data_IF_436965027844
#
_entry.id   IF_436965027844
#
_cell.length_a   1.000
_cell.length_b   1.000
_cell.length_c   1.000
_cell.angle_alpha   90.00
_cell.angle_beta   90.00
_cell.angle_gamma   90.00
#
_symmetry.space_group_name_H-M   'P 1'
#
loop_
_entity.id
_entity.type
_entity.pdbx_description
1 polymer ?
#
# COMPACT_ATOMS: atom_id res chain seq x y z
N UNK A 1 29.33 -5.17 -36.00
CA UNK A 1 28.75 -6.20 -35.67
C UNK A 1 27.99 -5.92 -33.90
N UNK A 2 26.84 -5.75 -33.44
CA UNK A 2 26.48 -6.35 -32.24
C UNK A 2 25.88 -7.15 -31.82
N UNK A 3 26.92 -8.08 -30.91
CA UNK A 3 26.59 -9.31 -30.44
C UNK A 3 24.65 -9.55 -30.46
N UNK A 4 24.25 -10.11 -31.21
CA UNK A 4 22.93 -10.92 -30.63
C UNK A 4 23.73 -12.10 -29.10
N UNK A 5 22.89 -10.90 -28.11
CA UNK A 5 22.53 -11.76 -26.68
C UNK A 5 22.01 -11.26 -26.04
N UNK A 6 21.44 -9.71 -26.31
CA UNK A 6 20.19 -9.32 -25.34
C UNK A 6 18.62 -9.96 -25.97
N UNK A 7 18.35 -11.17 -25.07
CA UNK A 7 17.49 -11.78 -25.07
C UNK A 7 16.93 -11.41 -23.52
N UNK A 8 16.33 -9.69 -23.52
CA UNK A 8 15.41 -8.88 -23.02
C UNK A 8 16.03 -9.50 -21.35
N UNK A 9 16.14 -8.95 -20.34
CA UNK A 9 15.76 -9.02 -19.26
C UNK A 9 14.73 -8.24 -18.90
N UNK A 10 13.75 -8.62 -19.26
CA UNK A 10 12.38 -8.02 -19.37
C UNK A 10 11.47 -9.00 -17.86
N UNK A 11 11.10 -7.88 -16.86
CA UNK A 11 10.04 -8.86 -15.61
C UNK A 11 9.04 -8.57 -16.78
N UNK A 12 8.21 -9.84 -15.83
CA UNK A 12 6.68 -9.57 -15.96
C UNK A 12 6.02 -9.45 -15.00
N UNK A 13 5.37 -8.18 -15.18
CA UNK A 13 4.40 -8.03 -13.79
C UNK A 13 3.04 -8.43 -13.98
N UNK A 14 2.42 -9.66 -13.05
CA UNK A 14 1.34 -10.45 -13.36
C UNK A 14 0.24 -9.37 -12.40
N UNK A 15 -0.71 -8.72 -12.93
CA UNK A 15 -1.04 -7.73 -12.02
C UNK A 15 -2.43 -7.24 -13.00
N UNK A 16 -3.39 -6.63 -12.14
CA UNK A 16 -4.73 -5.87 -12.53
C UNK A 16 -4.61 -4.39 -12.47
N UNK A 17 -5.39 -3.50 -13.22
CA UNK A 17 -5.75 -2.51 -13.43
C UNK A 17 -6.77 -1.72 -11.96
N UNK A 18 -7.74 -3.15 -11.82
CA UNK A 18 -8.49 -3.12 -10.20
C UNK A 18 -7.99 -3.43 -9.36
N UNK A 19 -6.56 -3.58 -8.87
CA UNK A 19 -6.09 -4.27 -8.48
C UNK A 19 -5.69 -2.98 -7.13
N UNK A 20 -5.75 -3.17 -5.94
CA UNK A 20 -4.95 -2.13 -4.88
C UNK A 20 -3.37 -1.99 -5.20
N UNK A 21 -2.87 -3.26 -5.26
CA UNK A 21 -1.45 -3.91 -4.67
C UNK A 21 -1.18 -3.27 -6.07
N UNK A 22 -1.46 -3.63 -7.19
CA UNK A 22 -0.88 -3.55 -8.54
C UNK A 22 -0.44 -2.07 -9.04
N UNK A 23 -1.52 -1.36 -7.98
CA UNK A 23 -0.70 0.00 -8.49
C UNK A 23 0.66 0.78 -7.66
N UNK A 24 0.56 0.58 -6.46
CA UNK A 24 2.31 0.31 -6.18
C UNK A 24 3.52 -0.32 -7.12
N UNK A 25 3.03 -1.61 -7.05
CA UNK A 25 4.35 -2.18 -7.40
C UNK A 25 4.28 -1.55 -9.28
N UNK A 26 3.45 -1.52 -9.86
CA UNK A 26 3.53 -0.42 -11.31
C UNK A 26 4.24 0.50 -11.23
N UNK A 27 3.64 1.58 -10.00
CA UNK A 27 4.31 2.96 -10.00
C UNK A 27 5.57 2.83 -9.34
N UNK A 28 6.14 1.86 -8.71
CA UNK A 28 8.00 1.68 -8.81
C UNK A 28 8.29 1.21 -9.49
N UNK A 29 7.56 -0.06 -11.09
CA UNK A 29 8.63 -0.19 -11.76
C UNK A 29 8.65 0.59 -12.66
N UNK A 30 7.45 1.96 -13.02
CA UNK A 30 7.80 3.16 -13.89
C UNK A 30 8.87 3.76 -13.32
N UNK A 31 9.01 4.40 -11.52
CA UNK A 31 9.77 5.42 -11.43
C UNK A 31 11.15 4.76 -11.20
N UNK A 32 11.60 3.79 -11.24
CA UNK A 32 12.27 2.65 -10.81
C UNK A 32 13.27 2.55 -12.35
N UNK A 33 12.47 3.07 -13.22
CA UNK A 33 12.95 2.87 -14.72
C UNK A 33 13.45 1.74 -15.46
N UNK A 34 12.70 0.56 -14.76
CA UNK A 34 12.72 -1.14 -15.33
C UNK A 34 11.70 -1.28 -16.24
N UNK A 35 12.39 -2.18 -17.55
CA UNK A 35 11.49 -2.60 -18.45
C UNK A 35 10.61 -4.01 -17.79
N UNK A 36 9.52 -3.18 -18.03
CA UNK A 36 9.00 -5.05 -17.65
C UNK A 36 7.45 -4.74 -18.72
N UNK A 37 6.75 -6.08 -18.91
CA UNK A 37 5.36 -6.24 -19.51
C UNK A 37 4.24 -6.46 -18.44
N UNK A 38 2.90 -5.87 -18.43
CA UNK A 38 1.80 -6.30 -17.78
C UNK A 38 1.29 -6.89 -18.50
N UNK A 39 1.30 -8.51 -17.42
CA UNK A 39 0.57 -9.51 -18.20
C UNK A 39 -0.92 -9.26 -16.59
N UNK A 40 -2.10 -9.78 -17.58
CA UNK A 40 -3.61 -10.43 -16.82
C UNK A 40 -3.74 -11.57 -16.41
N UNK A 41 -4.08 -11.58 -14.99
CA UNK A 41 -4.22 -12.65 -14.54
C UNK A 41 -5.25 -13.97 -15.35
N UNK A 42 -6.30 -13.07 -16.29
CA UNK A 42 -6.62 -14.07 -17.01
C UNK A 42 -6.37 -14.10 -18.99
N UNK A 43 -4.65 -14.38 -18.58
CA UNK A 43 -3.77 -15.12 -19.40
C UNK A 43 -4.03 -16.46 -19.07
N UNK A 44 -3.70 -17.37 -20.39
CA UNK A 44 -3.57 -18.63 -20.03
C UNK A 44 -2.63 -19.39 -19.16
N UNK A 45 -0.98 -18.87 -19.18
CA UNK A 45 0.01 -19.03 -18.49
C UNK A 45 -0.17 -18.99 -17.05
N UNK A 46 -1.09 -18.06 -16.45
CA UNK A 46 -0.79 -17.50 -15.13
C UNK A 46 -1.35 -18.58 -14.68
N UNK A 47 -2.72 -19.33 -14.57
CA UNK A 47 -2.98 -20.20 -13.73
C UNK A 47 -2.13 -21.87 -14.00
N UNK A 48 -1.73 -21.77 -15.53
CA UNK A 48 -0.57 -23.09 -15.61
C UNK A 48 0.20 -23.24 -15.14
N UNK A 49 0.96 -22.09 -15.16
CA UNK A 49 2.45 -21.58 -14.53
C UNK A 49 2.42 -21.03 -13.36
N UNK A 50 2.50 -19.54 -13.36
CA UNK A 50 2.56 -18.71 -12.22
C UNK A 50 1.41 -19.10 -10.73
N UNK A 51 0.58 -18.99 -11.03
CA UNK A 51 0.26 -19.94 -9.52
C UNK A 51 0.12 -21.35 -9.31
N UNK A 52 0.44 -22.09 -9.79
CA UNK A 52 0.88 -23.82 -9.56
C UNK A 52 2.60 -23.68 -8.61
N UNK A 53 3.31 -22.47 -9.19
CA UNK A 53 4.49 -21.93 -8.22
C UNK A 53 4.23 -21.08 -7.49
N UNK A 54 3.16 -20.22 -7.44
CA UNK A 54 2.78 -19.31 -6.32
C UNK A 54 1.84 -19.94 -5.19
N UNK A 55 1.40 -20.93 -5.22
CA UNK A 55 0.56 -21.73 -4.42
C UNK A 55 -0.65 -20.89 -3.63
N UNK A 56 -0.85 -19.57 -4.34
CA UNK A 56 -2.25 -18.73 -3.83
C UNK A 56 -2.28 -17.68 -4.93
N UNK A 57 -3.45 -17.10 -4.81
CA UNK A 57 -3.70 -16.19 -5.86
C UNK A 57 -4.01 -14.79 -5.58
N UNK A 58 -3.03 -14.48 -5.47
CA UNK A 58 -2.34 -13.20 -5.26
C UNK A 58 -1.75 -12.29 -6.26
N UNK A 59 -2.16 -10.93 -6.36
CA UNK A 59 -1.71 -9.74 -7.43
C UNK A 59 -1.65 -8.76 -6.57
N UNK A 60 -0.21 -8.47 -7.01
CA UNK A 60 0.77 -8.32 -7.88
C UNK A 60 1.49 -9.23 -7.78
N UNK A 61 2.13 -10.28 -9.06
CA UNK A 61 3.33 -11.04 -9.00
C UNK A 61 4.49 -10.86 -9.89
N UNK A 62 5.52 -10.41 -9.16
CA UNK A 62 6.81 -10.48 -10.26
C UNK A 62 7.36 -11.57 -10.64
N UNK A 63 7.37 -12.13 -11.93
CA UNK A 63 7.82 -12.66 -12.49
C UNK A 63 9.78 -12.57 -13.17
N UNK A 64 10.58 -12.73 -12.30
CA UNK A 64 12.04 -12.37 -12.96
C UNK A 64 12.46 -12.77 -14.22
N UNK A 65 13.58 -11.93 -14.89
CA UNK A 65 14.44 -12.61 -15.66
C UNK A 65 14.97 -13.98 -15.30
N UNK A 66 14.72 -15.38 -16.06
CA UNK A 66 14.75 -16.62 -15.37
C UNK A 66 14.03 -17.18 -14.92
N UNK A 67 12.65 -16.58 -14.78
CA UNK A 67 11.68 -17.35 -14.03
C UNK A 67 11.20 -17.66 -12.71
N UNK A 68 12.25 -16.62 -11.64
CA UNK A 68 11.86 -16.36 -10.48
C UNK A 68 10.66 -15.79 -9.87
N UNK A 69 10.21 -16.44 -9.01
CA UNK A 69 8.72 -15.57 -9.28
C UNK A 69 8.81 -14.98 -7.52
N UNK A 70 8.59 -13.68 -7.29
CA UNK A 70 7.98 -12.83 -6.13
C UNK A 70 6.84 -12.46 -5.95
N UNK A 71 6.32 -12.81 -4.85
CA UNK A 71 4.71 -12.02 -4.17
C UNK A 71 4.90 -11.05 -3.49
N UNK A 72 3.89 -10.34 -3.33
CA UNK A 72 3.51 -9.52 -2.01
C UNK A 72 4.42 -8.16 -2.47
N UNK A 73 4.02 -7.07 -2.35
CA UNK A 73 4.43 -5.82 -3.31
C UNK A 73 5.42 -5.46 -2.58
N UNK A 74 6.01 -5.41 -1.35
CA UNK A 74 7.16 -4.81 -0.41
C UNK A 74 7.94 -5.72 -0.48
N UNK A 75 7.98 -7.23 -0.75
CA UNK A 75 8.62 -7.98 -1.10
C UNK A 75 9.61 -8.02 -2.81
N UNK A 76 8.80 -7.49 -3.09
CA UNK A 76 8.96 -7.55 -4.89
C UNK A 76 9.62 -6.22 -4.74
N UNK A 77 9.32 -4.79 -4.04
CA UNK A 77 10.08 -3.96 -3.79
C UNK A 77 11.63 -4.62 -3.82
N UNK A 78 11.15 -4.93 -2.20
CA UNK A 78 12.76 -5.17 -1.35
C UNK A 78 14.05 -5.76 -2.34
N UNK A 79 13.11 -6.91 -3.22
CA UNK A 79 13.73 -7.85 -4.06
C UNK A 79 14.73 -7.05 -5.49
N UNK A 80 13.78 -5.96 -5.73
CA UNK A 80 14.14 -4.68 -7.04
C UNK A 80 14.72 -3.92 -6.35
N UNK A 81 14.94 -3.31 -5.19
CA UNK A 81 16.21 -2.56 -4.71
C UNK A 81 17.06 -3.46 -4.42
N UNK A 82 17.42 -4.26 -3.90
CA UNK A 82 18.54 -5.48 -3.73
C UNK A 82 18.80 -5.59 -4.92
N UNK A 83 18.41 -5.74 -6.04
CA UNK A 83 19.00 -6.43 -7.41
C UNK A 83 19.27 -5.28 -8.53
N UNK A 84 18.96 -3.84 -8.23
CA UNK A 84 19.02 -2.60 -8.76
C UNK A 84 19.35 -1.48 -8.10
N UNK A 85 20.62 -0.96 -7.33
CA UNK A 85 20.82 -0.42 -6.68
C UNK A 85 20.52 1.36 -6.79
N UNK A 86 20.42 1.48 -8.48
CA UNK A 86 20.08 3.37 -8.78
C UNK A 86 19.21 2.74 -9.37
N UNK A 87 18.48 3.90 -9.82
CA UNK A 87 18.14 5.00 -8.40
C UNK A 87 17.35 4.40 -6.92
N UNK A 88 17.90 4.47 -5.97
CA UNK A 88 17.02 4.45 -4.78
C UNK A 88 15.91 5.03 -4.40
N UNK A 89 14.88 4.45 -4.14
CA UNK A 89 13.77 4.74 -3.94
C UNK A 89 13.62 5.24 -2.62
N UNK A 90 14.35 5.20 -1.50
CA UNK A 90 14.46 5.27 -0.30
C UNK A 90 15.56 6.32 0.17
N UNK A 91 15.26 7.27 1.31
CA UNK A 91 16.10 8.29 1.55
C UNK A 91 17.39 7.31 1.93
N UNK A 92 18.60 8.70 2.48
CA UNK A 92 20.02 8.04 3.19
C UNK A 92 19.51 8.13 4.03
N UNK A 93 19.05 9.49 5.11
CA UNK A 93 19.06 10.22 6.42
C UNK A 93 17.96 9.45 6.88
N UNK A 94 18.50 8.62 7.77
CA UNK A 94 17.82 7.35 8.89
C UNK A 94 16.48 8.22 9.62
N UNK A 95 16.02 9.73 9.41
CA UNK A 95 14.96 10.04 10.30
C UNK A 95 14.03 10.05 8.94
N UNK A 96 14.64 10.76 7.87
CA UNK A 96 13.37 10.49 7.43
C UNK A 96 13.19 9.20 6.23
N UNK A 97 13.91 7.98 6.32
CA UNK A 97 13.92 6.90 6.41
C UNK A 97 12.65 6.32 7.19
N UNK A 98 13.06 6.47 7.54
CA UNK A 98 11.84 5.88 9.16
C UNK A 98 10.42 6.99 9.03
N UNK A 99 10.63 7.84 8.37
CA UNK A 99 8.83 8.91 7.80
C UNK A 99 8.55 8.35 6.78
N UNK A 100 9.59 7.66 6.13
CA UNK A 100 9.25 7.22 4.50
C UNK A 100 8.53 5.48 4.65
N UNK A 101 9.29 4.62 5.62
CA UNK A 101 7.94 3.53 5.78
C UNK A 101 7.42 4.02 6.95
N UNK A 102 6.83 4.62 7.61
CA UNK A 102 5.72 5.46 8.58
C UNK A 102 4.70 5.33 7.26
N UNK A 103 4.87 6.49 6.29
CA UNK A 103 3.99 7.20 5.21
C UNK A 103 3.57 5.18 4.03
N UNK A 104 4.76 4.63 4.02
CA UNK A 104 4.93 3.08 3.15
C UNK A 104 3.86 2.63 3.96
N UNK A 105 3.72 2.02 5.63
CA UNK A 105 3.09 1.35 6.02
C UNK A 105 1.54 1.96 5.80
N UNK A 106 1.26 3.26 6.05
CA UNK A 106 0.08 4.06 5.73
C UNK A 106 -0.80 3.83 4.42
N UNK A 107 -0.37 3.86 3.52
CA UNK A 107 -0.10 3.77 2.10
C UNK A 107 -0.80 2.60 1.87
N UNK A 108 -0.05 1.15 2.59
CA UNK A 108 -0.22 0.17 1.74
C UNK A 108 -1.23 -0.59 2.40
N UNK A 109 -1.57 0.07 3.87
CA UNK A 109 -2.71 -0.70 4.66
C UNK A 109 -3.95 0.31 5.40
N UNK A 110 -3.11 1.37 5.21
CA UNK A 110 -4.26 2.76 6.40
C UNK A 110 -5.29 3.26 5.51
N UNK A 111 -5.15 3.30 4.15
CA UNK A 111 -6.19 3.58 3.51
C UNK A 111 -7.02 2.43 3.06
N UNK A 112 -6.82 1.26 3.17
CA UNK A 112 -7.96 0.31 2.86
C UNK A 112 -9.22 0.66 2.80
N UNK A 113 -9.75 1.32 4.03
CA UNK A 113 -11.01 1.17 4.59
C UNK A 113 -11.89 2.33 3.62
N UNK A 114 -11.06 3.12 3.57
CA UNK A 114 -11.30 4.34 2.29
C UNK A 114 -11.94 4.14 0.52
N UNK A 115 -10.21 3.08 -0.29
CA UNK A 115 -10.58 2.29 -0.87
C UNK A 115 -11.78 1.97 -0.89
N UNK A 116 -11.76 1.05 -0.03
CA UNK A 116 -13.30 -0.56 -0.15
C UNK A 116 -14.74 0.56 0.01
N UNK A 117 -14.70 1.57 0.34
CA UNK A 117 -15.86 2.64 1.05
C UNK A 117 -16.43 3.41 -0.26
N UNK A 118 -15.18 4.18 -0.73
CA UNK A 118 -16.01 4.90 -1.64
C UNK A 118 -15.88 3.98 -2.96
N UNK A 119 -15.10 2.82 -3.35
CA UNK A 119 -14.98 1.74 -4.31
C UNK A 119 -17.39 0.98 -4.41
N UNK A 120 -17.52 1.24 -2.88
CA UNK A 120 -18.60 -0.01 -3.45
C UNK A 120 -20.14 1.03 -2.59
N UNK A 121 -19.45 1.75 -1.79
CA UNK A 121 -21.04 2.47 -1.71
C UNK A 121 -21.76 3.72 -1.99
N UNK A 122 -21.10 3.86 -3.43
CA UNK A 122 -21.82 4.89 -4.25
C UNK A 122 -21.97 3.91 -6.07
N UNK A 123 -23.02 3.13 -5.67
CA UNK A 123 -23.11 1.83 -6.72
C UNK A 123 -23.98 2.35 -7.73
N UNK A 124 -24.25 3.43 -8.12
CA UNK A 124 -24.98 4.30 -9.43
C UNK A 124 -24.16 4.62 -10.41
N UNK A 125 -22.96 5.18 -9.42
CA UNK A 125 -21.75 5.70 -10.26
C UNK A 125 -20.89 4.34 -10.84
N UNK A 126 -20.35 3.69 -9.53
CA UNK A 126 -19.05 2.83 -9.57
C UNK A 126 -19.10 1.37 -9.87
N UNK A 127 -20.57 0.90 -9.78
CA UNK A 127 -20.85 -0.78 -10.24
C UNK A 127 -20.09 -1.00 -11.37
N UNK A 128 -21.19 -0.38 -12.31
CA UNK A 128 -20.62 -0.74 -13.52
C UNK A 128 -19.60 -0.62 -13.90
N UNK A 129 -18.54 0.14 -13.99
CA UNK A 129 -17.33 0.36 -14.37
C UNK A 129 -16.32 -0.35 -13.23
N UNK A 130 -16.83 -1.09 -12.22
CA UNK A 130 -15.81 -1.86 -11.37
C UNK A 130 -15.99 -3.13 -11.98
N UNK A 131 -17.25 -4.07 -11.99
CA UNK A 131 -17.57 -4.79 -12.47
C UNK A 131 -16.94 -5.59 -13.85
N UNK A 132 -16.72 -3.94 -14.97
CA UNK A 132 -16.28 -4.78 -15.94
C UNK A 132 -14.79 -4.62 -15.76
N UNK A 133 -14.16 -3.86 -14.64
CA UNK A 133 -12.84 -3.67 -14.77
C UNK A 133 -11.97 -5.41 -14.28
N UNK A 134 -13.34 -6.13 -13.13
CA UNK A 134 -12.98 -7.34 -12.74
C UNK A 134 -12.75 -8.16 -14.15
N UNK A 135 -14.21 -8.25 -14.18
CA UNK A 135 -14.08 -8.94 -15.33
C UNK A 135 -13.25 -9.09 -16.46
N UNK A 136 -12.40 -8.11 -17.14
CA UNK A 136 -11.52 -7.81 -17.71
C UNK A 136 -10.02 -8.16 -17.31
N UNK A 137 -10.30 -7.80 -16.34
CA UNK A 137 -8.96 -8.22 -15.22
C UNK A 137 -9.14 -9.49 -14.81
N UNK A 138 -10.07 -10.14 -14.85
CA UNK A 138 -9.69 -11.91 -14.05
C UNK A 138 -10.03 -12.94 -15.29
N UNK A 139 -10.78 -12.41 -16.62
CA UNK A 139 -11.39 -13.33 -16.98
C UNK A 139 -10.35 -13.58 -18.42
N UNK A 140 -10.16 -14.59 -19.66
CA UNK A 140 -9.54 -14.71 -20.64
C UNK A 140 -10.21 -13.32 -22.13
N UNK A 141 -9.45 -13.18 -22.46
CA UNK A 141 -9.37 -11.95 -23.47
C UNK A 141 -10.80 -11.95 -24.51
N UNK A 142 -11.12 -13.36 -24.74
CA UNK A 142 -12.21 -14.14 -25.66
C UNK A 142 -13.26 -14.22 -24.67
N UNK A 143 -13.44 -14.16 -23.66
CA UNK A 143 -14.55 -14.42 -22.82
C UNK A 143 -14.96 -13.43 -21.87
N UNK A 144 -13.91 -12.03 -22.07
CA UNK A 144 -15.00 -10.67 -22.36
C UNK A 144 -15.97 -10.18 -22.28
N UNK A 145 -17.02 -9.20 -22.03
CA UNK A 145 -17.98 -9.27 -22.27
C UNK A 145 -19.51 -10.42 -22.33
N UNK A 146 -18.98 -11.48 -21.99
CA UNK A 146 -20.29 -12.75 -21.97
C UNK A 146 -20.68 -12.97 -20.64
N UNK A 147 -21.93 -13.35 -20.71
CA UNK A 147 -22.96 -13.36 -19.14
C UNK A 147 -21.93 -14.40 -18.08
N UNK A 148 -20.51 -15.28 -18.13
CA UNK A 148 -20.39 -16.02 -17.53
C UNK A 148 -19.03 -14.87 -16.99
N UNK A 149 -18.40 -13.99 -17.63
CA UNK A 149 -17.57 -13.09 -17.31
C UNK A 149 -18.01 -12.23 -15.83
N UNK A 150 -19.44 -11.48 -16.16
CA UNK A 150 -20.01 -10.53 -15.96
C UNK A 150 -20.59 -11.00 -14.54
N UNK A 151 -21.08 -12.40 -14.36
CA UNK A 151 -21.22 -13.49 -13.42
C UNK A 151 -20.55 -13.54 -12.22
N UNK A 152 -19.02 -13.79 -12.68
CA UNK A 152 -17.87 -14.12 -12.25
C UNK A 152 -17.23 -12.38 -11.27
N UNK A 153 -17.56 -11.49 -12.03
CA UNK A 153 -17.19 -10.17 -11.38
C UNK A 153 -18.37 -9.82 -10.61
N UNK A 154 -19.76 -9.99 -10.43
CA UNK A 154 -20.90 -9.81 -10.14
C UNK A 154 -20.41 -10.56 -8.69
N UNK A 155 -20.26 -12.06 -8.47
CA UNK A 155 -20.18 -12.66 -7.06
C UNK A 155 -18.38 -12.27 -6.61
N UNK A 156 -17.63 -12.20 -7.56
CA UNK A 156 -16.90 -11.48 -6.66
C UNK A 156 -16.62 -9.62 -5.68
N UNK A 157 -17.70 -9.12 -6.79
CA UNK A 157 -18.17 -7.88 -6.24
C UNK A 157 -18.72 -7.74 -4.39
N UNK A 158 -19.77 -8.92 -4.61
CA UNK A 158 -21.09 -9.25 -3.92
C UNK A 158 -20.16 -9.70 -2.47
N UNK A 159 -19.25 -10.47 -2.85
CA UNK A 159 -18.35 -10.87 -1.28
C UNK A 159 -17.13 -10.21 -0.72
N UNK A 160 -17.26 -9.18 -1.80
CA UNK A 160 -16.39 -7.74 -1.10
C UNK A 160 -17.47 -6.65 -0.40
N UNK A 161 -18.03 -6.41 -1.07
CA UNK A 161 -19.59 -5.40 -0.38
C UNK A 161 -20.05 -6.40 0.67
N UNK A 162 -20.66 -8.01 1.06
CA UNK A 162 -20.78 -8.54 2.31
C UNK A 162 -19.39 -8.02 3.18
N UNK A 163 -18.39 -8.06 3.10
CA UNK A 163 -17.05 -7.81 3.67
C UNK A 163 -16.61 -6.50 4.24
N UNK A 164 -17.79 -5.28 4.05
CA UNK A 164 -17.49 -3.87 4.78
C UNK A 164 -17.49 -4.20 5.83
N UNK A 165 -18.50 -5.05 6.33
CA UNK A 165 -18.42 -4.65 8.00
C UNK A 165 -17.15 -5.08 8.78
N UNK A 166 -16.74 -6.47 8.12
CA UNK A 166 -15.18 -6.74 8.66
C UNK A 166 -14.02 -5.91 8.95
N UNK A 167 -13.50 -4.73 7.82
CA UNK A 167 -12.85 -4.02 7.68
C UNK A 167 -13.12 -2.28 8.15
N UNK A 168 -14.10 -2.63 8.81
CA UNK A 168 -14.91 -1.80 9.79
C UNK A 168 -15.87 0.00 8.88
N UNK A 169 -16.21 -0.44 7.69
CA UNK A 169 -16.97 -0.10 6.92
C UNK A 169 -18.31 -0.16 7.31
N UNK A 170 -19.53 0.88 7.57
CA UNK A 170 -20.46 0.62 8.28
C UNK A 170 -21.31 2.20 8.09
N UNK A 171 -22.77 2.28 8.04
CA UNK A 171 -23.41 3.40 7.92
C UNK A 171 -22.77 4.14 9.50
N UNK A 172 -22.59 3.72 10.54
CA UNK A 172 -22.21 4.70 11.29
C UNK A 172 -20.52 5.14 11.11
N UNK A 173 -19.31 5.03 10.95
CA UNK A 173 -18.03 4.79 10.42
C UNK A 173 -17.86 5.31 8.97
N UNK A 174 -18.94 5.68 7.96
CA UNK A 174 -19.02 6.45 6.83
C UNK A 174 -18.26 7.61 6.74
N UNK A 175 -19.03 8.64 7.42
CA UNK A 175 -19.05 9.73 7.91
C UNK A 175 -17.60 10.17 8.42
N UNK A 176 -17.29 8.78 9.24
CA UNK A 176 -16.13 9.50 9.84
C UNK A 176 -14.77 9.03 8.13
N UNK A 177 -14.96 7.86 7.64
CA UNK A 177 -14.19 7.73 6.94
C UNK A 177 -14.42 9.03 6.02
N UNK A 178 -15.66 9.73 5.21
CA UNK A 178 -15.44 10.42 4.21
C UNK A 178 -14.59 11.88 4.50
N UNK A 179 -15.02 12.50 5.89
CA UNK A 179 -14.24 13.47 6.93
C UNK A 179 -12.66 13.14 6.66
N UNK A 180 -12.32 12.10 7.27
CA UNK A 180 -10.40 11.56 6.65
C UNK A 180 -10.33 11.49 5.44
N UNK A 181 -11.06 11.35 4.48
CA UNK A 181 -10.34 11.39 2.75
C UNK A 181 -10.80 12.77 1.98
N UNK A 182 -12.02 13.29 2.92
CA UNK A 182 -11.59 15.01 2.44
C UNK A 182 -10.06 15.96 3.15
N UNK A 183 -10.04 15.07 4.69
CA UNK A 183 -8.64 15.74 5.10
C UNK A 183 -7.41 15.35 4.56
N UNK A 184 -7.54 14.57 3.78
CA UNK A 184 -6.07 14.22 3.41
C UNK A 184 -6.27 14.35 1.97
N UNK A 185 -7.40 14.42 1.15
CA UNK A 185 -6.97 14.98 -0.38
C UNK A 185 -6.59 16.30 0.13
N UNK A 186 -6.98 17.39 0.93
CA UNK A 186 -6.85 19.00 1.41
C UNK A 186 -5.13 19.08 1.79
N UNK A 187 -4.93 18.27 2.31
CA UNK A 187 -3.53 18.34 2.86
C UNK A 187 -2.64 17.42 1.73
N UNK A 188 -3.10 16.41 0.80
CA UNK A 188 -1.88 16.06 -0.19
C UNK A 188 -2.04 16.73 -1.25
N UNK A 189 -3.10 17.92 -1.30
CA UNK A 189 -3.36 19.14 -2.57
C UNK A 189 -2.28 20.17 -2.58
N UNK A 190 -2.35 20.25 -0.99
CA UNK A 190 -1.67 21.46 0.08
C UNK A 190 -0.05 20.95 -0.78
N UNK A 191 0.46 19.93 -0.79
CA UNK A 191 1.38 19.49 -0.36
C UNK A 191 1.95 19.16 -1.99
N UNK A 192 1.44 18.54 -2.96
CA UNK A 192 1.78 18.14 -4.33
C UNK A 192 1.66 19.38 -5.41
N UNK A 193 1.51 20.80 -4.34
CA UNK A 193 1.42 22.33 -5.23
C UNK A 193 2.87 22.32 -5.19
N UNK A 194 3.57 22.21 -4.29
CA UNK A 194 5.05 22.84 -3.92
C UNK A 194 6.02 21.46 -3.79
N UNK A 195 5.77 20.40 -4.10
CA UNK A 195 6.99 19.46 -4.23
C UNK A 195 5.94 18.22 -5.28
N UNK A 196 7.09 17.97 -6.23
CA UNK A 196 6.28 16.71 -7.07
C UNK A 196 6.39 15.59 -6.63
N UNK A 197 6.63 14.97 -5.33
CA UNK A 197 6.93 13.87 -4.36
C UNK A 197 6.94 14.11 -3.45
N UNK A 198 6.25 12.83 -2.25
CA UNK A 198 5.83 13.31 -1.10
C UNK A 198 6.94 13.69 0.10
N UNK A 199 8.40 12.86 -0.36
CA UNK A 199 9.35 13.68 0.55
C UNK A 199 10.43 14.11 -0.56
N UNK A 200 9.82 14.76 -1.78
CA UNK A 200 10.49 16.50 -1.76
C UNK A 200 10.49 15.86 -3.68
N UNK A 201 11.63 16.50 -4.08
CA UNK A 201 12.13 16.48 -5.52
C UNK A 201 12.25 15.40 -6.68
N UNK A 202 12.00 14.09 -5.96
CA UNK A 202 12.25 12.46 -6.39
C UNK A 202 11.33 11.59 -5.58
N UNK A 203 10.58 10.65 -6.25
CA UNK A 203 10.13 9.77 -5.61
C UNK A 203 10.23 8.85 -4.85
N UNK A 204 9.59 8.02 -3.52
CA UNK A 204 10.38 6.80 -3.02
C UNK A 204 9.23 5.96 -3.01
N UNK A 205 9.75 4.46 -2.17
CA UNK A 205 8.72 4.03 -1.80
C UNK A 205 7.49 4.52 -1.08
N UNK A 206 7.53 5.67 -0.31
CA UNK A 206 6.74 5.89 0.42
C UNK A 206 5.40 6.50 -0.91
N UNK A 207 6.07 7.25 -2.15
CA UNK A 207 5.24 7.19 -2.97
C UNK A 207 4.64 6.11 -3.72
N UNK A 208 5.34 4.90 -3.98
CA UNK A 208 4.32 4.19 -4.34
C UNK A 208 3.35 3.37 -3.52
N UNK A 209 3.97 3.59 -2.01
CA UNK A 209 2.59 2.52 -0.97
C UNK A 209 1.98 3.55 -1.29
N UNK A 210 1.59 4.97 -1.29
CA UNK A 210 0.45 5.43 -1.98
C UNK A 210 -0.30 5.12 -2.58
N UNK A 211 0.20 5.45 -3.88
CA UNK A 211 -0.73 4.75 -5.13
C UNK A 211 -1.45 3.66 -5.23
N UNK A 212 -1.14 2.94 -3.65
CA UNK A 212 -2.02 1.73 -3.31
C UNK A 212 -3.62 1.70 -3.46
N UNK A 213 -3.89 3.01 -2.58
CA UNK A 213 -5.01 3.36 -2.79
C UNK A 213 -5.78 4.99 -3.46
N UNK A 214 -4.77 5.73 -3.40
CA UNK A 214 -4.66 7.12 -4.10
C UNK A 214 -5.07 7.10 -5.44
N UNK A 215 -4.35 6.06 -6.30
CA UNK A 215 -4.63 5.96 -7.66
C UNK A 215 -5.61 4.88 -7.73
N UNK A 216 -5.16 3.58 -7.29
CA UNK A 216 -5.97 2.24 -7.93
C UNK A 216 -7.28 2.12 -7.72
N UNK A 217 -8.12 3.06 -7.06
CA UNK A 217 -9.25 2.83 -6.39
C UNK A 217 -9.32 4.58 -6.47
N UNK A 218 -8.97 5.13 -5.74
CA UNK A 218 -9.98 6.27 -5.38
C UNK A 218 -9.43 7.45 -6.61
N UNK A 219 -8.07 7.36 -7.39
CA UNK A 219 -7.84 8.09 -8.92
C UNK A 219 -8.29 7.15 -10.34
N UNK A 220 -9.20 6.30 -9.83
CA UNK A 220 -9.62 5.48 -10.74
C UNK A 220 -11.38 5.35 -11.08
N UNK A 221 -11.70 5.08 -9.96
CA UNK A 221 -13.19 4.98 -10.08
C UNK A 221 -13.99 6.06 -9.92
N UNK A 222 -15.24 5.61 -10.71
CA UNK A 222 -15.83 7.15 -11.06
C UNK A 222 -16.22 8.04 -10.33
N UNK A 223 -17.19 7.60 -9.25
CA UNK A 223 -17.09 8.84 -7.64
C UNK A 223 -15.69 9.38 -7.09
N UNK A 224 -15.10 8.55 -6.82
CA UNK A 224 -14.00 9.15 -6.17
C UNK A 224 -12.99 10.01 -6.93
N UNK A 225 -12.90 9.56 -8.27
CA UNK A 225 -12.09 10.10 -9.18
C UNK A 225 -12.72 11.61 -9.26
N UNK A 226 -14.01 11.83 -9.75
CA UNK A 226 -14.54 12.84 -10.13
C UNK A 226 -14.38 14.15 -8.62
N UNK A 227 -14.57 13.42 -7.08
CA UNK A 227 -14.39 14.45 -6.39
C UNK A 227 -13.02 14.67 -5.88
N UNK A 228 -11.91 13.63 -6.66
CA UNK A 228 -10.19 14.45 -6.08
C UNK A 228 -10.21 14.93 -7.29
N UNK A 229 -10.28 15.31 -8.53
CA UNK A 229 -10.17 15.78 -9.75
C UNK A 229 -11.29 17.75 -9.56
N UNK A 230 -12.24 17.43 -8.67
CA UNK A 230 -13.07 18.76 -7.95
C UNK A 230 -12.00 19.57 -6.91
N UNK A 231 -11.91 18.60 -5.89
CA UNK A 231 -11.49 18.94 -4.28
C UNK A 231 -9.85 19.14 -4.36
N UNK A 232 -8.97 18.29 -5.24
CA UNK A 232 -7.54 18.09 -4.71
C UNK A 232 -6.51 17.87 -6.20
N UNK A 233 -6.86 18.51 -7.33
CA UNK A 233 -6.36 18.76 -8.45
C UNK A 233 -4.35 18.48 -8.21
N UNK A 234 -3.99 18.80 -7.67
CA UNK A 234 -2.66 19.12 -7.66
C UNK A 234 -2.25 17.37 -7.71
N UNK A 235 -3.14 16.63 -6.34
CA UNK A 235 -2.92 15.36 -5.71
C UNK A 235 -3.30 14.60 -7.00
N UNK A 236 -4.37 14.75 -7.61
CA UNK A 236 -4.81 14.24 -9.05
C UNK A 236 -3.67 14.17 -10.12
N UNK A 237 -3.21 15.36 -10.24
CA UNK A 237 -1.84 15.38 -11.18
C UNK A 237 -0.41 14.35 -10.44
N UNK A 238 -0.56 14.59 -9.04
CA UNK A 238 0.34 13.80 -8.48
C UNK A 238 0.16 12.17 -9.09
N UNK A 239 -0.80 11.66 -9.02
CA UNK A 239 -1.21 10.11 -9.40
C UNK A 239 -1.40 10.05 -11.08
N UNK A 240 -1.01 10.81 -11.90
CA UNK A 240 -0.26 11.19 -13.07
C UNK A 240 0.50 10.98 -13.48
N UNK A 241 1.20 11.77 -13.03
CA UNK A 241 2.79 11.64 -12.64
C UNK A 241 3.72 10.65 -11.89
N UNK A 242 3.14 10.10 -11.08
CA UNK A 242 3.79 8.63 -10.66
C UNK A 242 3.17 7.63 -11.85
N UNK A 243 2.68 7.53 -12.30
CA UNK A 243 2.42 6.93 -13.81
C UNK A 243 3.18 6.79 -15.12
N UNK A 244 3.95 7.78 -15.18
CA UNK A 244 4.60 8.72 -15.87
C UNK A 244 6.02 7.97 -15.78
N UNK A 245 6.82 7.79 -17.22
CA UNK A 245 8.09 7.29 -17.11
C UNK A 245 9.37 8.56 -16.83
N UNK A 246 10.34 8.22 -16.41
CA UNK A 246 11.02 8.88 -15.34
C UNK A 246 10.84 9.83 -14.46
N UNK A 247 11.78 10.46 -13.86
CA UNK A 247 11.53 11.42 -12.55
C UNK A 247 11.15 12.78 -13.43
N UNK A 248 10.02 13.39 -13.26
CA UNK A 248 9.77 14.34 -14.24
C UNK A 248 8.58 14.70 -13.45
N UNK A 249 8.67 16.48 -13.18
CA UNK A 249 7.39 16.92 -12.81
C UNK A 249 7.29 18.16 -14.05
N UNK A 250 6.37 18.33 -14.98
CA UNK A 250 6.88 19.68 -15.79
C UNK A 250 6.09 21.29 -14.90
N UNK A 251 5.30 21.03 -13.76
CA UNK A 251 4.70 21.79 -12.93
C UNK A 251 5.92 22.30 -12.21
N UNK A 252 6.66 21.36 -11.44
CA UNK A 252 7.76 21.36 -10.59
C UNK A 252 9.25 21.46 -11.28
N UNK A 253 9.46 21.99 -12.22
CA UNK A 253 10.62 21.44 -13.05
C UNK A 253 11.82 21.68 -12.09
N UNK A 254 11.51 23.36 -11.64
CA UNK A 254 12.89 23.72 -10.76
C UNK A 254 13.21 23.35 -9.15
N UNK A 255 12.43 22.35 -9.01
CA UNK A 255 12.48 21.62 -7.72
C UNK A 255 13.83 20.70 -8.05
N UNK A 256 14.74 20.81 -7.34
CA UNK A 256 15.40 19.87 -6.93
C UNK A 256 15.58 18.32 -6.91
N UNK A 257 15.55 17.01 -7.57
CA UNK A 257 15.53 15.97 -7.87
C UNK A 257 16.19 15.65 -6.05
N UNK A 258 15.79 16.17 -5.14
CA UNK A 258 16.43 15.56 -3.78
C UNK A 258 15.14 15.09 -2.69
N UNK A 259 16.03 14.43 -1.80
CA UNK A 259 14.77 13.93 -0.48
C UNK A 259 15.25 15.37 0.37
N UNK A 260 13.70 15.44 1.10
CA UNK A 260 13.96 16.60 2.24
C UNK A 260 15.51 15.92 3.08
N UNK A 261 16.01 16.71 3.98
CA UNK A 261 16.47 16.23 5.14
C UNK A 261 15.62 15.82 6.30
N UNK A 262 15.80 15.49 7.45
CA UNK A 262 15.51 15.23 8.12
C UNK A 262 14.93 16.51 8.98
N UNK A 263 15.69 17.51 9.52
CA UNK A 263 15.69 18.37 9.94
C UNK A 263 14.99 19.80 9.43
N UNK A 264 14.45 19.34 7.78
CA UNK A 264 13.87 20.54 7.41
C UNK A 264 12.53 19.89 6.65
N UNK A 265 11.91 19.06 7.42
CA UNK A 265 10.51 18.54 7.27
C UNK A 265 9.39 19.80 7.11
N UNK A 266 8.84 19.93 5.58
CA UNK A 266 7.25 21.28 5.42
C UNK A 266 6.70 21.13 6.61
N UNK A 267 6.12 22.21 6.48
CA UNK A 267 4.55 22.03 7.45
C UNK A 267 3.78 21.31 6.64
N UNK A 268 3.66 21.36 5.39
CA UNK A 268 2.74 20.65 4.53
C UNK A 268 2.70 19.06 4.71
N UNK A 269 4.29 18.43 5.11
CA UNK A 269 4.22 17.41 5.25
C UNK A 269 3.56 16.59 6.52
N UNK A 270 4.05 17.32 7.61
CA UNK A 270 4.15 17.38 8.80
C UNK A 270 2.42 17.40 9.30
N UNK A 271 1.82 17.88 8.32
CA UNK A 271 0.42 18.27 8.67
C UNK A 271 -0.60 16.79 8.07
N UNK A 272 0.13 16.14 7.31
CA UNK A 272 0.36 14.81 6.74
C UNK A 272 0.14 14.00 7.48
N UNK A 273 1.54 13.90 7.90
CA UNK A 273 1.66 12.80 9.08
C UNK A 273 1.11 13.03 10.20
N UNK A 274 0.25 13.86 10.92
CA UNK A 274 -0.35 14.17 11.61
C UNK A 274 -1.81 13.90 11.90
N UNK A 275 -2.35 13.74 10.67
CA UNK A 275 -3.06 13.26 9.98
C UNK A 275 -3.43 11.51 10.19
N UNK A 276 -1.63 10.92 9.94
CA UNK A 276 -1.10 9.20 10.02
C UNK A 276 -1.51 9.25 11.68
N UNK A 277 -1.12 10.02 12.17
CA UNK A 277 -0.96 9.43 13.75
C UNK A 277 -2.50 9.49 14.15
N UNK A 278 -3.20 10.86 13.69
CA UNK A 278 -4.32 10.51 14.45
C UNK A 278 -5.49 9.54 13.71
N UNK A 279 -5.52 9.34 12.43
CA UNK A 279 -6.14 8.22 11.72
C UNK A 279 -5.95 6.59 11.88
N UNK A 280 -4.50 6.27 11.75
CA UNK A 280 -4.20 5.52 11.43
C UNK A 280 -3.36 5.12 12.60
N UNK A 281 -2.66 5.45 13.46
CA UNK A 281 -2.00 5.59 14.69
C UNK A 281 -2.68 4.51 16.18
N UNK A 282 -4.54 4.75 16.38
CA UNK A 282 -5.16 4.13 16.52
C UNK A 282 -5.15 2.77 16.46
N UNK A 283 -5.45 2.80 15.09
CA UNK A 283 -5.60 1.26 14.75
C UNK A 283 -4.01 0.10 14.78
N UNK A 284 -2.90 1.00 14.54
CA UNK A 284 -1.68 0.32 14.78
C UNK A 284 -1.62 -0.02 15.86
N UNK A 285 -2.25 0.66 17.36
CA UNK A 285 -1.99 0.54 18.19
C UNK A 285 -2.84 -0.70 19.28
N UNK A 286 -3.93 -0.67 18.71
CA UNK A 286 -4.59 -1.61 18.83
C UNK A 286 -4.41 -2.93 18.03
N UNK A 287 -4.04 -3.35 16.83
CA UNK A 287 -3.36 -3.78 16.59
C UNK A 287 -2.62 -5.11 17.23
N UNK A 288 -1.67 -3.61 17.88
CA UNK A 288 -0.17 -4.44 18.38
C UNK A 288 -1.25 -4.88 19.77
N UNK A 289 -1.92 -4.43 20.55
CA UNK A 289 -2.27 -4.70 21.82
C UNK A 289 -2.74 -6.13 22.08
N UNK A 290 -3.85 -6.13 20.67
CA UNK A 290 -4.22 -7.74 20.09
C UNK A 290 -3.42 -9.16 20.13
N UNK A 291 -2.58 -8.43 19.06
CA UNK A 291 -0.97 -9.51 18.55
C UNK A 291 -0.52 -9.79 20.11
N UNK A 292 -0.16 -8.34 20.86
CA UNK A 292 0.42 -8.90 22.02
C UNK A 292 -0.42 -9.78 23.28
N UNK A 293 -1.66 -9.71 23.42
CA UNK A 293 -2.59 -10.73 24.41
C UNK A 293 -2.53 -12.17 23.28
N UNK A 294 -2.48 -12.28 21.92
CA UNK A 294 -2.49 -13.52 20.84
C UNK A 294 -1.65 -13.80 21.23
N UNK A 295 -0.42 -13.61 21.79
CA UNK A 295 0.87 -14.02 22.06
C UNK A 295 1.31 -14.25 23.43
N UNK A 296 0.35 -14.10 24.49
CA UNK A 296 0.22 -13.97 26.10
C UNK A 296 -0.63 -15.36 26.18
N UNK A 297 -1.46 -15.72 25.31
CA UNK A 297 -2.28 -16.85 25.60
C UNK A 297 -1.61 -18.19 24.74
N UNK A 298 -0.28 -18.21 24.41
CA UNK A 298 0.56 -19.56 24.38
C UNK A 298 1.90 -18.73 23.88
N UNK A 299 2.55 -18.64 24.71
CA UNK A 299 4.12 -18.25 25.26
C UNK A 299 5.44 -19.10 24.52
N UNK A 300 4.89 -20.12 24.66
CA UNK A 300 5.71 -21.17 24.11
C UNK A 300 5.71 -21.42 22.37
N UNK A 301 4.85 -20.49 21.61
CA UNK A 301 4.39 -20.53 20.46
C UNK A 301 5.83 -20.19 19.65
N UNK A 302 6.34 -21.56 18.86
CA UNK A 302 7.52 -21.75 18.13
C UNK A 302 8.05 -20.89 16.92
N UNK A 303 8.61 -20.57 16.40
CA UNK A 303 9.24 -19.66 14.85
C UNK A 303 8.70 -20.75 13.84
N UNK A 304 7.97 -19.62 13.09
CA UNK A 304 6.79 -20.42 12.23
C UNK A 304 5.89 -20.42 12.35
N UNK A 305 5.63 -20.15 13.90
CA UNK A 305 3.84 -20.35 13.58
C UNK A 305 3.38 -19.11 13.07
N UNK A 306 2.03 -19.42 12.45
CA UNK A 306 1.38 -18.34 11.64
C UNK A 306 0.50 -17.20 12.90
N UNK A 307 0.67 -15.81 12.75
CA UNK A 307 -0.34 -15.19 13.29
C UNK A 307 -1.89 -15.11 12.61
N UNK A 308 -1.88 -15.83 13.27
CA UNK A 308 -3.90 -16.16 12.85
C UNK A 308 -4.53 -16.74 14.26
N UNK A 309 -6.00 -16.17 14.51
CA UNK A 309 -7.05 -17.30 14.96
C UNK A 309 -7.55 -18.75 13.60
N UNK A 310 -6.64 -18.96 12.63
CA UNK A 310 -7.08 -19.24 11.50
C UNK A 310 -5.81 -20.33 11.54
N UNK A 311 -6.25 -22.01 11.28
CA UNK A 311 -5.02 -22.93 11.15
C UNK A 311 -4.46 -23.25 10.01
N UNK A 312 -5.38 -22.41 8.85
CA UNK A 312 -4.64 -22.20 7.13
C UNK A 312 -4.14 -21.06 6.82
N UNK A 313 -3.55 -21.17 5.96
CA UNK A 313 -2.59 -20.39 5.37
C UNK A 313 -3.77 -19.23 4.77
N UNK A 314 -3.65 -17.85 5.17
CA UNK A 314 -4.39 -17.14 3.45
C UNK A 314 -3.76 -15.71 3.66
N UNK A 315 -3.91 -15.05 2.27
CA UNK A 315 -3.66 -13.77 1.78
C UNK A 315 -3.54 -12.53 2.98
N UNK A 316 -4.53 -12.55 3.39
CA UNK A 316 -5.24 -11.77 4.65
C UNK A 316 -5.63 -12.36 5.93
N UNK A 317 -4.02 -12.56 6.94
CA UNK A 317 -4.53 -13.03 8.32
C UNK A 317 -5.35 -12.17 9.27
N UNK A 318 -6.25 -12.94 10.47
CA UNK A 318 -6.76 -12.06 11.35
C UNK A 318 -6.26 -12.76 12.80
N UNK A 319 -5.98 -11.54 13.28
CA UNK A 319 -5.58 -12.03 14.73
C UNK A 319 -6.57 -12.31 16.01
N UNK A 320 -7.57 -11.07 15.52
CA UNK A 320 -8.45 -10.76 16.69
C UNK A 320 -9.59 -9.38 15.80
N UNK A 321 -10.06 -9.05 16.32
CA UNK A 321 -10.70 -8.05 16.52
C UNK A 321 -10.21 -6.67 17.13
N UNK A 322 -10.34 -5.51 16.78
CA UNK A 322 -10.12 -4.26 17.30
C UNK A 322 -11.00 -3.46 17.34
N UNK A 323 -10.96 -2.32 18.47
CA UNK A 323 -11.72 -0.85 17.98
C UNK A 323 -10.62 0.12 18.34
N UNK A 324 -10.97 1.35 17.48
CA UNK A 324 -9.84 2.23 17.72
C UNK A 324 -11.24 3.85 17.06
N UNK A 325 -10.61 4.70 17.52
CA UNK A 325 -10.91 5.97 17.26
C UNK A 325 -10.16 6.52 15.87
N UNK A 326 -11.16 7.08 14.93
CA UNK A 326 -10.73 7.71 13.68
C UNK A 326 -12.32 8.73 13.55
N UNK A 327 -11.74 9.73 13.23
CA UNK A 327 -12.07 11.29 13.32
C UNK A 327 -13.25 11.36 14.43
N UNK A 328 -12.63 11.37 15.47
CA UNK A 328 -13.65 10.97 17.20
C UNK A 328 -14.86 9.98 16.76
N UNK A 329 -14.97 8.99 15.61
CA UNK A 329 -15.49 7.61 15.57
C UNK A 329 -15.38 6.38 16.34
N UNK A 330 -15.66 5.88 16.73
CA UNK A 330 -15.49 3.97 17.23
C UNK A 330 -15.64 3.67 15.90
N UNK A 331 -14.60 2.73 15.55
CA UNK A 331 -14.66 1.68 13.68
C UNK A 331 -13.89 0.72 14.46
N UNK A 332 -15.11 -0.08 14.06
CA UNK A 332 -14.76 -1.34 14.76
C UNK A 332 -14.27 -2.30 13.77
N UNK A 333 -12.95 -3.22 13.96
CA UNK A 333 -12.73 -4.06 12.44
C UNK A 333 -11.93 -5.15 12.92
N UNK A 334 -11.94 -6.65 11.55
CA UNK A 334 -10.25 -7.01 11.70
C UNK A 334 -9.22 -6.33 12.49
N UNK A 335 -8.26 -7.50 12.96
CA UNK A 335 -6.99 -7.39 13.48
C UNK A 335 -6.00 -7.78 12.32
N UNK A 336 -5.29 -7.27 11.37
CA UNK A 336 -4.26 -7.71 10.33
C UNK A 336 -2.83 -7.53 10.82
N UNK A 337 -2.17 -8.29 10.72
CA UNK A 337 -0.55 -8.88 11.37
C UNK A 337 0.16 -7.94 10.10
N UNK A 338 -0.70 -7.73 9.02
CA UNK A 338 0.51 -7.32 7.46
C UNK A 338 1.00 -5.88 8.49
N UNK A 339 -0.34 -4.71 9.24
CA UNK A 339 -0.22 -3.63 9.73
C UNK A 339 1.39 -3.24 10.45
N UNK A 340 1.37 -4.36 11.28
CA UNK A 340 2.70 -4.74 12.08
C UNK A 340 3.90 -5.15 11.09
N UNK A 341 3.99 -5.90 10.70
CA UNK A 341 5.24 -6.33 9.56
C UNK A 341 5.71 -5.33 8.99
N UNK A 342 4.94 -3.80 8.68
CA UNK A 342 4.86 -3.31 7.72
C UNK A 342 6.02 -2.06 8.87
N UNK A 343 5.45 -1.66 10.12
CA UNK A 343 5.33 -0.99 10.87
C UNK A 343 6.80 -1.84 11.96
N UNK A 344 7.24 -2.93 11.90
CA UNK A 344 8.37 -3.33 12.32
C UNK A 344 9.61 -3.00 11.59
N UNK A 345 9.54 -3.01 10.14
CA UNK A 345 10.58 -2.03 8.80
C UNK A 345 10.86 -0.72 9.79
N UNK A 346 9.95 0.35 10.23
CA UNK A 346 9.67 1.46 10.36
C UNK A 346 11.24 1.46 12.09
N UNK A 347 10.53 -0.05 12.88
CA UNK A 347 10.94 0.21 13.99
C UNK A 347 12.78 -0.61 13.93
N UNK A 348 12.97 -0.97 13.16
CA UNK A 348 13.81 -1.45 12.83
C UNK A 348 15.32 -0.66 12.48
N UNK A 349 14.88 0.37 11.59
CA UNK A 349 15.46 1.47 11.50
C UNK A 349 15.47 2.53 12.39
N UNK A 350 14.46 2.72 13.45
CA UNK A 350 14.67 3.37 14.64
C UNK A 350 15.23 3.37 15.52
N UNK A 351 15.93 1.76 15.62
CA UNK A 351 16.08 1.34 16.40
C UNK A 351 18.09 1.38 16.06
N UNK A 352 18.46 1.34 14.70
CA UNK A 352 19.61 1.75 14.07
C UNK A 352 20.07 3.13 14.43
N UNK A 353 19.26 3.81 14.57
CA UNK A 353 19.49 4.94 14.02
C UNK A 353 20.62 5.89 15.88
N UNK A 354 21.66 7.07 15.40
CA UNK A 354 22.26 7.24 16.31
C UNK A 354 21.62 7.71 17.39
N UNK A 355 21.70 8.14 18.62
CA UNK A 355 21.36 8.89 19.47
C UNK A 355 20.34 10.39 19.02
N UNK A 356 21.36 11.24 18.03
CA UNK A 356 21.30 11.91 17.60
C UNK A 356 19.80 12.22 16.56
N UNK A 357 20.40 11.53 15.85
CA UNK A 357 18.77 11.02 14.52
C UNK A 357 17.98 10.17 15.34
N UNK A 358 17.62 9.48 16.28
CA UNK A 358 16.70 9.11 17.26
C UNK A 358 15.97 9.87 18.13
N UNK A 359 16.62 11.21 19.03
CA UNK A 359 16.03 12.35 19.43
C UNK A 359 15.17 13.24 18.58
N UNK A 360 15.91 13.57 17.00
CA UNK A 360 14.90 14.22 16.25
C UNK A 360 13.76 13.27 15.68
N UNK A 361 14.11 12.13 15.42
CA UNK A 361 13.08 11.38 14.63
C UNK A 361 12.01 11.59 16.20
N UNK A 362 12.20 11.52 17.16
CA UNK A 362 11.10 11.43 18.87
C UNK A 362 10.67 13.02 18.79
N UNK A 363 11.39 14.07 18.30
CA UNK A 363 10.63 15.71 18.34
C UNK A 363 9.98 15.71 17.80
N UNK A 364 10.21 15.06 16.20
CA UNK A 364 9.28 15.03 15.49
C UNK A 364 7.51 14.53 15.31
N UNK A 365 8.03 13.55 15.77
CA UNK A 365 7.24 12.16 16.02
C UNK A 365 5.97 12.79 17.73
N UNK A 366 6.73 13.33 18.21
CA UNK A 366 6.43 14.80 19.72
C UNK A 366 4.90 15.25 19.02
N UNK A 367 5.62 15.99 17.87
CA UNK A 367 4.91 17.48 17.73
C UNK A 367 3.58 17.17 16.73
N UNK A 368 3.19 15.80 16.39
CA UNK A 368 2.40 15.18 15.46
C UNK A 368 1.69 14.42 15.80
N UNK A 369 1.61 14.35 17.41
CA UNK A 369 0.95 13.03 17.90
C UNK A 369 1.47 11.72 17.95
N UNK A 370 2.58 11.85 17.18
CA UNK A 370 2.73 10.29 17.04
C UNK A 370 3.77 9.13 18.00
N UNK A 371 4.18 9.64 18.97
CA UNK A 371 4.71 9.42 20.14
C UNK A 371 4.21 7.63 20.44
N UNK A 372 3.60 7.56 20.63
CA UNK A 372 2.99 5.86 20.73
C UNK A 372 3.41 4.91 19.44
N UNK A 373 3.40 5.22 18.33
CA UNK A 373 3.74 4.90 16.90
C UNK A 373 5.68 4.83 17.03
N UNK A 374 5.76 5.79 17.54
CA UNK A 374 7.22 5.88 17.24
C UNK A 374 8.15 4.97 18.00
N UNK A 375 7.56 4.82 19.58
CA UNK A 375 8.42 4.08 19.97
C UNK A 375 7.60 2.31 20.05
N UNK A 376 6.64 1.85 19.20
CA UNK A 376 6.06 0.51 19.41
C UNK A 376 7.45 -0.68 18.80
N UNK A 377 6.86 -1.14 19.91
CA UNK A 377 8.23 -2.25 19.46
C UNK A 377 7.33 -3.77 19.55
N UNK A 378 7.46 -4.93 18.61
CA UNK A 378 7.02 -5.98 18.44
C UNK A 378 7.54 -6.46 19.19
N UNK A 379 6.81 -7.47 20.54
CA UNK A 379 7.06 -8.08 21.81
C UNK A 379 7.85 -9.73 20.82
N UNK A 380 8.00 -9.73 19.77
CA UNK A 380 8.39 -11.31 19.10
C UNK A 380 7.91 -10.74 17.38
N UNK A 381 9.51 -10.93 16.71
CA UNK A 381 9.08 -10.67 15.19
C UNK A 381 8.99 -11.50 14.22
N UNK A 382 7.93 -10.72 13.62
CA UNK A 382 7.66 -11.32 12.38
C UNK A 382 8.16 -11.31 10.86
N UNK A 383 7.84 -12.59 10.19
CA UNK A 383 8.32 -12.79 8.86
C UNK A 383 7.27 -13.16 8.06
N UNK A 384 7.82 -12.96 6.87
CA UNK A 384 7.05 -13.33 5.51
C UNK A 384 7.52 -14.74 5.24
N UNK A 385 6.03 -15.70 5.07
CA UNK A 385 6.09 -17.21 4.69
C UNK A 385 5.03 -17.19 3.32
N UNK A 386 5.78 -17.38 2.35
CA UNK A 386 4.28 -17.38 1.16
C UNK A 386 3.92 -15.86 1.36
N UNK A 387 2.29 -16.03 1.11
CA UNK A 387 1.71 -15.31 1.59
C UNK A 387 0.96 -15.20 2.88
N UNK A 388 1.67 -15.32 4.07
CA UNK A 388 1.36 -15.31 4.89
C UNK A 388 2.35 -15.13 5.98
N UNK A 389 2.10 -14.29 7.49
CA UNK A 389 3.25 -13.91 8.55
C UNK A 389 2.88 -15.14 9.37
N UNK A 390 4.14 -15.50 10.03
CA UNK A 390 4.36 -16.11 11.02
C UNK A 390 5.36 -15.31 12.10
N UNK A 391 5.75 -15.78 13.32
CA UNK A 391 6.45 -15.55 14.22
C UNK A 391 7.90 -16.30 13.33
N UNK A 392 9.00 -15.00 13.34
CA UNK A 392 10.29 -14.97 13.15
C UNK A 392 11.09 -16.36 13.67
#
# INVERSE_FOLDING_TARGET
MASNDEQDEVYLHWSAYCSLYSGKTRSYLIKKGLAFTECNPGNARFFAEIFAQSGFFSIPILECPGGAIVQDTTAIIEHLEAAHPGPQMQPDDPVLRAVCWLIHNYGTEGLFKQAQHYRWNFPEENYAFVTDELARGMVPADQRGTPVAKAIAESFAAKKIAALPDIGVTDKTIPAIEQSTHKLFALLDAHFRLFPYILGGRPSVADCALMTALHAHLGRDPYPLRLMKETAPALHRWTETMNRAGIVDPELSDVAPEYFQGDGLPDTLLSFLKLICEDFGPELTATNDVYDNWLSNDPQRPSGALVSLESARALRQKIGAIEHKQQGIVVARDAWPDILIMHQIMSDIVEAMTPQDKAQFCDIMSRIGGNPIATMQLKRRLRRSGPSIVLA
#
